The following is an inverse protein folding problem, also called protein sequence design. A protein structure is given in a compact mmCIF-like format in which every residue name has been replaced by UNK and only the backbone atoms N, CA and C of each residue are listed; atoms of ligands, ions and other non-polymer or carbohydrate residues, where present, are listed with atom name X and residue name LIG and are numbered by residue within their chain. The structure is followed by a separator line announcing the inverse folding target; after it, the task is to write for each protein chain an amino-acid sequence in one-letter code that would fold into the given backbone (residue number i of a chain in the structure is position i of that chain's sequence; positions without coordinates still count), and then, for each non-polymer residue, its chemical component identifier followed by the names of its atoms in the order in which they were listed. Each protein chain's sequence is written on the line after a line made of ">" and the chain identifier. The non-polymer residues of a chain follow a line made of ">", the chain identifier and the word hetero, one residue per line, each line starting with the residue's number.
data_IF_590022619723
#
_entry.id   IF_590022619723
#
_cell.length_a   1.000
_cell.length_b   1.000
_cell.length_c   1.000
_cell.angle_alpha   90.00
_cell.angle_beta   90.00
_cell.angle_gamma   90.00
#
_symmetry.space_group_name_H-M   'P 1'
#
loop_
_entity.id
_entity.type
_entity.pdbx_description
1 polymer ?
#
# COMPACT_ATOMS: atom_id res chain seq x y z
N UNK A 1 7.02 2.58 -2.25
CA UNK A 1 5.48 2.12 -2.86
C UNK A 1 6.36 1.22 -4.06
N UNK A 2 6.19 2.31 -5.14
CA UNK A 2 6.43 1.53 -6.59
C UNK A 2 7.53 0.72 -6.85
N UNK A 3 8.54 1.73 -6.38
CA UNK A 3 10.14 0.41 -6.28
C UNK A 3 10.03 -0.96 -5.72
N UNK A 4 9.43 -0.47 -4.44
CA UNK A 4 8.83 -2.11 -3.77
C UNK A 4 8.47 -3.09 -4.26
N UNK A 5 7.30 -2.52 -4.99
CA UNK A 5 6.55 -3.62 -5.72
C UNK A 5 7.29 -3.76 -7.23
N UNK A 6 7.53 -3.19 -8.09
CA UNK A 6 8.46 -3.81 -9.00
C UNK A 6 9.37 -4.60 -8.74
N UNK A 7 10.22 -5.02 -7.74
CA UNK A 7 10.55 -5.28 -7.61
C UNK A 7 10.05 -6.65 -7.27
N UNK A 8 8.99 -7.17 -6.98
CA UNK A 8 8.27 -8.35 -7.02
C UNK A 8 7.26 -8.42 -7.98
N UNK A 9 7.82 -7.70 -9.32
CA UNK A 9 7.28 -7.80 -10.64
C UNK A 9 5.64 -7.59 -10.51
N UNK A 10 5.04 -6.61 -9.59
CA UNK A 10 3.75 -6.13 -9.86
C UNK A 10 3.95 -4.68 -10.26
N UNK A 11 2.32 -4.36 -11.15
CA UNK A 11 2.60 -3.01 -11.43
C UNK A 11 2.08 -2.23 -10.49
N UNK A 12 3.01 -0.79 -10.93
CA UNK A 12 1.52 0.50 -10.03
C UNK A 12 0.81 0.41 -10.76
N UNK A 13 0.11 0.28 -12.35
CA UNK A 13 -0.56 0.81 -12.27
C UNK A 13 -2.45 -0.49 -11.96
N UNK A 14 -1.70 -1.03 -11.39
CA UNK A 14 -2.99 -1.77 -10.75
C UNK A 14 -3.55 -1.76 -8.79
N UNK A 15 -2.35 -0.80 -8.44
CA UNK A 15 -2.00 -0.34 -6.82
C UNK A 15 -3.01 0.44 -6.70
N UNK A 16 -3.52 0.41 -5.34
CA UNK A 16 -4.23 1.82 -4.79
C UNK A 16 -3.69 1.64 -3.52
N UNK A 17 -3.46 3.02 -3.53
CA UNK A 17 -3.13 3.71 -2.11
C UNK A 17 -3.56 4.98 -1.31
N UNK A 18 -3.54 4.57 -0.28
CA UNK A 18 -4.35 5.72 1.08
C UNK A 18 -2.96 5.81 1.57
N UNK A 19 -3.07 7.49 1.99
CA UNK A 19 -2.28 7.52 2.90
C UNK A 19 -3.46 8.66 3.94
N UNK A 20 -3.57 8.36 5.18
CA UNK A 20 -3.92 9.03 6.29
C UNK A 20 -3.35 9.54 7.57
N UNK A 21 -3.69 10.72 8.15
CA UNK A 21 -2.72 11.06 9.16
C UNK A 21 -3.76 11.51 10.04
N UNK A 22 -2.96 11.20 11.70
CA UNK A 22 -3.81 11.31 12.63
C UNK A 22 -2.53 11.94 13.67
N UNK A 23 -3.22 13.04 14.31
CA UNK A 23 -4.77 13.16 14.87
C UNK A 23 -5.40 14.01 14.28
N UNK A 24 -5.17 14.45 12.96
CA UNK A 24 -5.68 15.75 12.26
C UNK A 24 -5.61 15.30 11.15
N UNK A 25 -6.57 15.02 9.94
CA UNK A 25 -6.86 14.50 8.80
C UNK A 25 -6.11 15.22 7.77
N UNK A 26 -5.31 15.11 6.99
CA UNK A 26 -4.30 15.89 6.23
C UNK A 26 -2.93 16.43 6.60
N UNK A 27 -3.14 16.69 7.92
CA UNK A 27 -1.83 17.48 8.38
C UNK A 27 -0.82 15.73 8.86
N UNK A 28 0.03 15.31 8.02
CA UNK A 28 1.06 14.84 8.34
C UNK A 28 2.26 14.86 9.09
N UNK A 29 2.72 16.38 8.97
CA UNK A 29 4.23 16.60 8.98
C UNK A 29 3.71 17.74 10.24
N UNK A 30 3.18 17.36 11.17
CA UNK A 30 3.35 18.09 12.52
C UNK A 30 4.16 17.15 13.60
N UNK A 31 5.01 17.54 14.53
CA UNK A 31 5.41 16.64 15.55
C UNK A 31 4.16 15.79 16.01
N UNK A 32 4.33 14.88 16.63
CA UNK A 32 3.10 14.07 16.93
C UNK A 32 2.10 13.13 15.82
N UNK A 33 2.16 13.57 14.88
CA UNK A 33 1.34 12.94 13.55
C UNK A 33 1.69 11.16 13.48
N UNK A 34 0.87 10.91 13.46
CA UNK A 34 0.86 9.76 12.93
C UNK A 34 0.91 9.07 11.36
N UNK A 35 1.39 9.03 10.66
CA UNK A 35 1.27 8.76 9.05
C UNK A 35 1.06 7.20 9.20
N UNK A 36 -0.36 6.89 8.69
CA UNK A 36 -0.47 5.21 8.11
C UNK A 36 -0.59 5.37 6.30
N UNK A 37 0.19 4.01 5.59
CA UNK A 37 -0.01 4.02 4.54
C UNK A 37 -0.48 3.14 4.16
N UNK A 38 -1.30 2.88 3.43
CA UNK A 38 -2.15 1.80 3.04
C UNK A 38 -1.70 1.41 1.56
N UNK A 39 -1.37 0.27 0.82
CA UNK A 39 -1.00 -0.47 -0.35
C UNK A 39 -2.20 -1.80 -0.23
N UNK A 40 -2.87 -1.58 -1.70
CA UNK A 40 -3.71 -2.56 -1.84
C UNK A 40 -3.93 -3.11 -3.37
N UNK A 41 -3.91 -4.44 -3.53
CA UNK A 41 -3.80 -4.78 -4.92
C UNK A 41 -4.83 -6.19 -5.83
N UNK A 42 -5.18 -6.04 -6.82
CA UNK A 42 -6.34 -7.18 -6.91
C UNK A 42 -5.18 -8.30 -7.87
N UNK A 43 -5.06 -9.26 -7.14
CA UNK A 43 -4.39 -9.98 -7.82
C UNK A 43 -5.04 -10.95 -8.58
N UNK A 44 -5.08 -11.80 -10.02
CA UNK A 44 -5.67 -12.66 -10.84
C UNK A 44 -4.67 -13.66 -10.01
N UNK A 45 -6.22 -14.76 -9.53
CA UNK A 45 -5.60 -16.21 -9.39
C UNK A 45 -5.07 -16.86 -10.73
N UNK A 46 -3.63 -17.43 -10.21
CA UNK A 46 -3.00 -18.37 -11.44
C UNK A 46 -4.00 -19.56 -11.96
N UNK A 47 -3.62 -20.01 -12.67
CA UNK A 47 -4.60 -21.31 -13.61
C UNK A 47 -6.35 -21.06 -13.69
N UNK A 48 -6.46 -19.76 -13.83
CA UNK A 48 -7.50 -19.77 -14.12
C UNK A 48 -8.25 -19.24 -15.08
N UNK A 49 -7.43 -19.41 -16.44
CA UNK A 49 -7.76 -19.49 -17.77
C UNK A 49 -7.84 -18.29 -18.41
N UNK A 50 -7.82 -17.99 -19.49
CA UNK A 50 -8.56 -16.26 -20.39
C UNK A 50 -10.05 -16.71 -20.49
N UNK A 51 -10.69 -18.31 -20.52
CA UNK A 51 -12.26 -18.35 -20.71
C UNK A 51 -13.05 -17.49 -19.45
N UNK A 52 -12.43 -17.00 -18.70
CA UNK A 52 -13.43 -16.80 -17.50
C UNK A 52 -13.13 -14.87 -17.88
N UNK A 53 -12.30 -14.05 -18.98
CA UNK A 53 -12.60 -13.07 -19.20
C UNK A 53 -12.38 -12.15 -17.57
N UNK A 54 -13.08 -11.11 -17.47
CA UNK A 54 -13.61 -9.92 -16.45
C UNK A 54 -14.41 -10.50 -15.27
N UNK A 55 -14.70 -12.36 -15.43
CA UNK A 55 -15.12 -12.88 -14.45
C UNK A 55 -14.31 -13.98 -13.79
N UNK A 56 -12.39 -13.65 -14.09
CA UNK A 56 -11.58 -14.62 -13.42
C UNK A 56 -11.41 -14.11 -11.94
N UNK A 57 -11.72 -15.24 -11.22
CA UNK A 57 -11.99 -14.92 -9.68
C UNK A 57 -10.25 -14.08 -9.47
N UNK A 58 -10.56 -13.37 -8.22
CA UNK A 58 -8.86 -12.41 -8.07
C UNK A 58 -8.99 -12.41 -6.71
N UNK A 59 -7.81 -12.12 -5.62
CA UNK A 59 -7.47 -12.05 -4.18
C UNK A 59 -7.18 -10.31 -4.22
N UNK A 60 -7.45 -9.43 -3.44
CA UNK A 60 -7.10 -8.38 -2.78
C UNK A 60 -6.03 -8.85 -1.76
N UNK A 61 -5.07 -8.16 -1.60
CA UNK A 61 -3.91 -8.45 -1.59
C UNK A 61 -3.89 -6.98 -0.67
N UNK A 62 -3.34 -6.39 0.87
CA UNK A 62 -3.29 -4.95 1.16
C UNK A 62 -2.10 -5.06 2.22
N UNK A 63 -1.86 -4.17 2.36
CA UNK A 63 -0.57 -4.09 3.33
C UNK A 63 -1.08 -2.24 3.62
N UNK A 64 -0.52 -2.25 5.84
CA UNK A 64 -0.79 -1.17 6.03
C UNK A 64 0.83 -1.14 6.84
N UNK A 65 0.94 -0.06 6.91
CA UNK A 65 2.80 0.12 7.45
C UNK A 65 2.06 1.92 8.50
N UNK A 66 2.55 2.28 9.51
CA UNK A 66 2.19 3.45 10.36
C UNK A 66 3.34 3.78 11.02
N UNK A 67 3.92 5.39 10.63
CA UNK A 67 5.29 5.90 11.72
C UNK A 67 4.77 7.04 11.80
N UNK A 68 5.48 7.25 12.94
CA UNK A 68 5.07 8.15 13.41
C UNK A 68 6.42 9.74 12.86
N UNK A 69 5.68 10.80 12.33
CA UNK A 69 6.30 12.01 12.14
C UNK A 69 7.61 12.57 12.96
N UNK A 70 8.47 12.56 12.78
CA UNK A 70 9.78 12.78 13.89
C UNK A 70 10.93 12.87 12.77
N UNK A 71 12.10 13.32 14.01
CA UNK A 71 13.46 12.59 13.54
C UNK A 71 13.83 11.53 13.53
N UNK A 72 14.66 10.56 12.65
CA UNK A 72 14.92 9.45 13.58
C UNK A 72 16.07 9.60 14.58
N UNK A 73 16.32 8.88 15.53
CA UNK A 73 17.36 8.82 17.07
C UNK A 73 17.89 7.74 17.11
N UNK A 74 19.17 7.73 16.62
CA UNK A 74 19.60 6.58 17.13
C UNK A 74 19.98 6.13 18.08
N UNK A 75 19.78 4.72 18.33
CA UNK A 75 19.72 4.38 20.11
C UNK A 75 21.12 4.76 20.50
N UNK A 76 21.12 5.12 21.66
CA UNK A 76 22.80 5.38 22.09
C UNK A 76 23.16 4.16 23.03
#
# INVERSE_FOLDING_TARGET
>A
ARVALADQGVSWSTAGLSVSCSPEPGVCLSPGSLVTVDVSIQQAVPLTGPLLGASAPSVRVSSSHAEPYGTFREAR
#
